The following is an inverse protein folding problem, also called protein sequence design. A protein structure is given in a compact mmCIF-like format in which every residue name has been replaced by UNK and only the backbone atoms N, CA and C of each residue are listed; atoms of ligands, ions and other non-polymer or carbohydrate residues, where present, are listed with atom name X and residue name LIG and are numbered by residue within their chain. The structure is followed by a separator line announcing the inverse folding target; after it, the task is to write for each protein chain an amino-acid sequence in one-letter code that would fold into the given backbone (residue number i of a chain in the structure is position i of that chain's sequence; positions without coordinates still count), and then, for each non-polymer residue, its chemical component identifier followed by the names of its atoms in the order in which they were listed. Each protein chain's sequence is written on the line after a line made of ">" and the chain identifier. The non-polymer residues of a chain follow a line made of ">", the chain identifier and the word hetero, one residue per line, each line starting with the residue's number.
data_IF_742536838102
#
_entry.id   IF_742536838102
#
_cell.length_a   1.000
_cell.length_b   1.000
_cell.length_c   1.000
_cell.angle_alpha   90.00
_cell.angle_beta   90.00
_cell.angle_gamma   90.00
#
_symmetry.space_group_name_H-M   'P 1'
#
loop_
_entity.id
_entity.type
_entity.pdbx_description
1 polymer ?
#
# COMPACT_ATOMS: atom_id res chain seq x y z
N UNK A 1 4.35 -16.38 5.51
CA UNK A 1 5.34 -15.28 4.98
C UNK A 1 4.35 -15.27 3.40
N UNK A 2 4.56 -16.59 3.02
CA UNK A 2 3.86 -16.48 1.34
C UNK A 2 2.52 -16.08 1.35
N UNK A 3 1.76 -16.54 2.36
CA UNK A 3 0.07 -15.80 2.13
C UNK A 3 0.14 -14.38 2.73
N UNK A 4 0.85 -14.06 3.17
CA UNK A 4 0.56 -11.93 3.46
C UNK A 4 1.19 -11.65 1.78
N UNK A 5 2.28 -12.47 1.37
CA UNK A 5 2.21 -11.50 -0.18
C UNK A 5 1.30 -12.27 -1.07
N UNK A 6 0.42 -13.19 -1.20
CA UNK A 6 -0.43 -13.54 -1.81
C UNK A 6 -1.48 -12.73 -1.81
N UNK A 7 -2.24 -12.85 -0.30
CA UNK A 7 -3.29 -12.06 -0.17
C UNK A 7 -3.25 -10.22 -0.35
N UNK A 8 -1.62 -10.02 -0.46
CA UNK A 8 -1.66 -8.52 -0.62
C UNK A 8 -1.92 -8.43 -2.14
N UNK A 9 -0.96 -9.21 -3.24
CA UNK A 9 -0.90 -9.66 -4.52
C UNK A 9 -2.79 -9.81 -4.74
N UNK A 10 -3.24 -10.56 -4.35
CA UNK A 10 -4.98 -10.85 -5.01
C UNK A 10 -5.92 -9.43 -4.32
N UNK A 11 -5.04 -9.06 -3.41
CA UNK A 11 -6.47 -7.34 -2.75
C UNK A 11 -5.80 -6.47 -4.27
N UNK A 12 -4.84 -6.30 -4.30
CA UNK A 12 -3.91 -5.28 -5.07
C UNK A 12 -4.39 -5.78 -7.12
N UNK A 13 -4.68 -6.78 -7.27
CA UNK A 13 -5.31 -7.24 -8.14
C UNK A 13 -6.71 -6.97 -8.51
N UNK A 14 -7.75 -6.78 -7.35
CA UNK A 14 -8.93 -6.51 -6.97
C UNK A 14 -9.18 -4.64 -7.35
N UNK A 15 -7.63 -3.67 -7.26
CA UNK A 15 -8.20 -2.49 -7.33
C UNK A 15 -8.28 -2.58 -8.94
N UNK A 16 -8.28 -1.29 -9.11
CA UNK A 16 -8.41 -0.38 -10.73
C UNK A 16 -7.44 -0.09 -11.22
N UNK A 17 -6.53 -1.25 -12.15
CA UNK A 17 -5.54 -1.44 -12.80
C UNK A 17 -5.02 -2.80 -12.83
N UNK A 18 -5.50 -3.44 -12.07
CA UNK A 18 -5.13 -5.02 -11.35
C UNK A 18 -3.29 -4.83 -10.97
N UNK A 19 -3.21 -6.31 -10.81
CA UNK A 19 -2.02 -6.51 -10.52
C UNK A 19 -1.56 -8.30 -11.42
N UNK A 20 -1.61 -8.55 -12.05
CA UNK A 20 -1.78 -10.11 -12.79
C UNK A 20 -0.54 -10.54 -12.07
N UNK A 21 -1.27 -12.03 -11.62
CA UNK A 21 -0.12 -12.89 -11.61
C UNK A 21 0.91 -13.55 -12.72
N UNK A 22 2.35 -13.60 -12.73
CA UNK A 22 3.16 -14.50 -13.48
C UNK A 22 2.88 -15.73 -13.31
N UNK A 23 3.17 -16.68 -14.65
CA UNK A 23 3.54 -18.29 -14.20
C UNK A 23 4.62 -18.29 -13.81
N UNK A 24 5.76 -17.51 -13.59
CA UNK A 24 7.35 -17.60 -12.93
C UNK A 24 6.76 -16.45 -11.32
N UNK A 25 5.83 -16.89 -10.90
CA UNK A 25 6.30 -15.80 -9.52
C UNK A 25 6.42 -15.03 -9.02
N UNK A 26 7.13 -13.91 -10.41
CA UNK A 26 8.45 -12.58 -10.04
C UNK A 26 7.31 -11.55 -9.27
N UNK A 27 6.18 -11.39 -9.63
CA UNK A 27 5.64 -10.48 -8.54
C UNK A 27 5.35 -10.57 -7.39
N UNK A 28 5.43 -11.58 -6.84
CA UNK A 28 4.95 -11.89 -5.24
C UNK A 28 7.03 -11.59 -4.73
N UNK A 29 7.69 -12.01 -5.35
CA UNK A 29 9.10 -11.62 -5.38
C UNK A 29 9.42 -10.03 -5.21
N UNK A 30 8.91 -9.46 -5.81
CA UNK A 30 8.79 -7.94 -6.32
C UNK A 30 8.22 -7.59 -4.89
N UNK A 31 6.90 -8.14 -4.46
CA UNK A 31 5.99 -7.51 -3.37
C UNK A 31 6.66 -7.48 -2.15
N UNK A 32 7.55 -8.80 -1.82
CA UNK A 32 8.49 -9.18 -0.91
C UNK A 32 9.85 -8.29 -0.66
N UNK A 33 10.22 -8.03 -1.52
CA UNK A 33 11.23 -7.26 -1.78
C UNK A 33 10.97 -5.80 -1.49
N UNK A 34 9.88 -5.18 -1.87
CA UNK A 34 8.89 -3.97 -1.74
C UNK A 34 8.66 -3.59 0.30
N UNK A 35 7.72 -4.35 0.60
CA UNK A 35 6.52 -4.25 1.36
C UNK A 35 7.87 -5.18 2.94
N UNK A 36 7.71 -4.60 3.91
CA UNK A 36 7.66 -5.47 5.01
C UNK A 36 6.50 -6.65 5.39
N UNK A 37 6.72 -7.43 5.87
CA UNK A 37 5.37 -7.92 6.20
C UNK A 37 4.23 -7.46 7.17
N UNK A 38 4.63 -6.67 7.60
CA UNK A 38 3.78 -5.29 8.62
C UNK A 38 3.02 -4.47 7.53
N UNK A 39 3.74 -3.75 6.53
CA UNK A 39 3.38 -2.73 5.98
C UNK A 39 2.69 -3.74 4.21
N UNK A 40 2.93 -5.11 4.18
CA UNK A 40 2.02 -5.79 3.10
C UNK A 40 0.73 -6.06 4.08
N UNK A 41 0.48 -6.28 5.09
CA UNK A 41 -0.71 -6.97 5.87
C UNK A 41 -1.79 -5.40 5.99
N UNK A 42 -1.12 -4.48 6.13
CA UNK A 42 -1.51 -2.75 6.17
C UNK A 42 -1.94 -2.55 5.13
N UNK A 43 -1.11 -2.84 3.92
CA UNK A 43 -1.67 -2.54 2.60
C UNK A 43 -2.56 -3.72 1.92
N UNK A 44 -3.24 -4.61 2.44
CA UNK A 44 -4.49 -5.02 2.24
C UNK A 44 -5.81 -4.02 2.53
N UNK A 45 -5.47 -3.12 3.67
CA UNK A 45 -6.09 -2.38 4.21
C UNK A 45 -6.23 -1.15 3.47
N UNK A 46 -5.35 -0.62 2.90
CA UNK A 46 -5.91 0.61 1.85
C UNK A 46 -6.99 0.51 0.62
N UNK A 47 -7.57 1.44 -0.26
CA UNK A 47 -8.71 1.83 -1.30
C UNK A 47 -8.13 2.67 -1.78
N UNK A 48 -9.02 3.17 -2.83
CA UNK A 48 -8.71 3.73 -4.02
C UNK A 48 -9.51 5.39 -3.59
N UNK A 49 -9.90 5.19 -2.13
CA UNK A 49 -10.15 6.70 -1.68
C UNK A 49 -9.45 7.10 -0.64
N UNK A 50 -8.94 8.66 -0.88
CA UNK A 50 -8.08 9.01 0.31
C UNK A 50 -8.93 9.29 1.66
N UNK A 51 -8.50 8.21 2.75
CA UNK A 51 -8.72 8.01 3.86
C UNK A 51 -7.73 8.63 4.95
N UNK A 52 -8.00 9.03 6.49
CA UNK A 52 -7.16 8.92 7.38
C UNK A 52 -6.62 7.82 7.75
N UNK A 53 -5.62 7.99 8.77
CA UNK A 53 -4.48 6.65 9.24
C UNK A 53 -6.02 6.14 10.34
N UNK A 54 -6.66 7.19 11.28
CA UNK A 54 -8.18 6.47 11.89
C UNK A 54 -8.33 5.36 10.99
N UNK A 55 -8.79 5.86 10.04
CA UNK A 55 -10.15 5.07 8.99
C UNK A 55 -9.33 3.81 8.86
N UNK A 56 -8.29 3.68 8.42
CA UNK A 56 -6.93 2.80 7.95
C UNK A 56 -7.04 1.97 9.35
N UNK A 57 -6.46 2.06 10.48
CA UNK A 57 -6.24 1.50 11.32
C UNK A 57 -7.46 1.21 11.85
N UNK A 58 -8.83 1.46 12.50
CA UNK A 58 -9.71 0.78 12.32
C UNK A 58 -10.16 -0.59 11.57
N UNK A 59 -10.06 -0.15 10.23
CA UNK A 59 -10.02 -1.47 9.30
C UNK A 59 -9.21 -2.43 9.39
N UNK A 60 -7.59 -2.00 9.83
CA UNK A 60 -6.76 -2.98 9.92
C UNK A 60 -6.82 -3.90 11.34
N UNK A 61 -7.79 -2.74 12.53
CA UNK A 61 -7.51 -3.51 13.92
C UNK A 61 -5.98 -3.04 14.74
N UNK A 62 -5.63 -2.52 14.19
CA UNK A 62 -4.29 -1.66 14.77
C UNK A 62 -4.59 -0.28 15.46
N UNK A 63 -3.96 0.40 16.55
CA UNK A 63 -3.79 1.73 16.68
C UNK A 63 -3.57 2.70 15.55
N UNK A 64 -4.10 3.70 15.57
CA UNK A 64 -3.43 4.71 14.93
C UNK A 64 -2.41 5.30 14.88
N UNK A 65 -1.64 5.39 16.31
CA UNK A 65 -0.30 5.71 16.61
C UNK A 65 0.62 4.75 15.22
N UNK A 66 0.12 3.55 15.20
CA UNK A 66 0.73 2.27 14.59
C UNK A 66 0.47 2.48 13.17
N UNK A 67 -0.59 2.83 12.59
CA UNK A 67 -1.18 3.08 11.35
C UNK A 67 -0.08 4.47 10.74
N UNK A 68 -0.27 5.48 11.42
CA UNK A 68 0.32 6.46 11.52
C UNK A 68 2.23 6.45 11.03
N UNK A 69 2.41 5.41 11.98
CA UNK A 69 4.12 5.53 11.77
C UNK A 69 4.84 4.97 10.24
N UNK A 70 3.64 3.71 10.36
CA UNK A 70 3.69 2.64 9.27
C UNK A 70 3.39 3.46 7.84
N UNK A 71 2.40 3.97 7.46
CA UNK A 71 1.75 4.93 6.63
C UNK A 71 2.77 5.75 5.95
N UNK A 72 3.68 6.51 6.88
CA UNK A 72 4.63 7.48 6.93
C UNK A 72 5.99 6.76 6.30
N UNK A 73 6.39 5.40 6.33
CA UNK A 73 7.47 4.94 6.01
C UNK A 73 6.82 4.05 4.37
N UNK A 74 5.73 3.78 4.42
CA UNK A 74 5.24 3.29 3.25
C UNK A 74 5.28 4.55 1.92
N UNK A 75 4.70 6.08 2.84
CA UNK A 75 4.89 6.99 1.77
C UNK A 75 6.41 7.67 1.34
N UNK A 76 6.91 7.01 2.29
CA UNK A 76 8.35 7.40 2.06
C UNK A 76 9.33 6.38 0.71
N UNK A 77 8.89 4.80 0.94
CA UNK A 77 9.05 4.05 -0.09
C UNK A 77 8.30 4.49 -1.19
N UNK A 78 7.08 5.43 -1.28
CA UNK A 78 6.88 5.60 -2.46
C UNK A 78 5.17 4.15 -2.62
N UNK A 79 5.36 3.10 -1.52
CA UNK A 79 3.92 2.43 -2.07
C UNK A 79 2.94 2.33 -2.18
N UNK A 80 2.60 3.70 -1.71
CA UNK A 80 1.11 3.94 -1.63
C UNK A 80 0.99 5.97 -1.81
N UNK A 81 -0.11 6.57 -2.18
CA UNK A 81 0.15 7.84 -2.80
C UNK A 81 -0.77 8.85 -0.94
N UNK A 82 -0.16 9.66 -0.68
CA UNK A 82 -0.74 10.62 0.07
C UNK A 82 -0.67 11.90 -0.40
N UNK A 83 -2.04 12.35 0.38
CA UNK A 83 -1.81 14.19 0.35
C UNK A 83 -1.43 14.38 1.70
N UNK A 84 -0.86 15.35 2.12
CA UNK A 84 -0.18 16.00 2.97
C UNK A 84 -0.14 17.37 2.96
N UNK A 85 -0.76 18.21 3.67
CA UNK A 85 -0.80 19.71 3.88
C UNK A 85 -0.92 20.30 5.07
N UNK A 86 -0.06 21.40 4.76
CA UNK A 86 -0.51 22.29 6.45
C UNK A 86 -1.84 22.49 6.95
N UNK A 87 -1.78 22.08 8.34
CA UNK A 87 -2.94 22.23 8.92
C UNK A 87 -4.01 21.29 8.84
N UNK A 88 -3.71 20.15 7.73
CA UNK A 88 -4.81 19.27 8.09
C UNK A 88 -4.35 17.63 7.86
N UNK A 89 -4.89 16.77 8.40
CA UNK A 89 -4.69 15.42 8.66
C UNK A 89 -4.48 14.84 7.53
N UNK A 90 -3.20 14.16 7.27
CA UNK A 90 -2.90 13.25 6.18
C UNK A 90 -3.66 12.52 5.69
N UNK A 91 -3.92 11.92 4.78
CA UNK A 91 -4.88 11.04 3.74
C UNK A 91 -4.04 10.61 2.89
N UNK A 92 -4.49 9.00 2.74
CA UNK A 92 -3.58 7.99 2.10
C UNK A 92 -4.85 7.24 1.68
N UNK A 93 -4.08 6.76 0.09
CA UNK A 93 -5.07 5.75 -0.29
C UNK A 93 -3.68 4.91 -1.39
N UNK A 94 -4.15 3.37 -1.89
CA UNK A 94 -3.91 2.41 -2.71
C UNK A 94 -2.91 3.17 -3.67
N UNK A 95 -1.85 3.08 -4.20
CA UNK A 95 -1.16 3.16 -5.15
C UNK A 95 -1.19 2.21 -5.96
N UNK A 96 -1.72 2.26 -7.69
CA UNK A 96 -1.80 1.75 -8.64
C UNK A 96 -0.71 1.36 -9.44
N UNK A 97 -0.36 -0.25 -9.34
CA UNK A 97 0.87 -0.63 -9.64
C UNK A 97 1.15 -0.71 -10.69
N UNK A 98 0.30 -0.04 -11.93
CA UNK A 98 0.69 -0.06 -13.24
C UNK A 98 0.39 1.47 -13.33
N UNK A 99 0.22 2.56 -12.91
CA UNK A 99 0.52 4.22 -13.38
C UNK A 99 0.56 4.75 -11.78
N UNK A 100 1.74 4.13 -11.55
CA UNK A 100 3.08 4.87 -10.48
C UNK A 100 4.60 4.86 -10.60
N UNK A 101 4.81 3.57 -10.79
CA UNK A 101 6.60 2.86 -10.40
C UNK A 101 7.52 3.98 -11.29
N UNK A 102 6.81 4.36 -12.89
CA UNK A 102 7.55 4.64 -13.65
C UNK A 102 7.61 5.88 -14.26
N UNK A 103 6.43 6.57 -13.48
CA UNK A 103 6.20 7.99 -13.45
C UNK A 103 6.78 8.66 -12.45
N UNK A 104 6.98 7.94 -10.95
CA UNK A 104 7.56 8.42 -10.40
C UNK A 104 9.26 8.09 -10.11
N UNK A 105 10.15 7.49 -10.76
CA UNK A 105 11.40 7.32 -11.77
C UNK A 105 11.88 8.05 -12.40
N UNK A 106 11.26 8.90 -12.82
CA UNK A 106 11.64 9.57 -14.30
C UNK A 106 11.95 11.18 -14.09
N UNK A 107 11.54 11.64 -12.63
CA UNK A 107 12.28 13.16 -12.87
C UNK A 107 13.18 13.05 -11.34
#
# INVERSE_FOLDING_TARGET
>A
MNDIYERLKEHMDRLPGGFPGTETGVELRILERLFSPEEAELAQHLTMKLETAAAIAERAGISEDKAIARLKDMVRKGLLFNIETPNRTPTYMAAQFVIGIWEYHVN
#
